data_IF_417000801564
#
_entry.id   IF_417000801564
#
_cell.length_a   1.000
_cell.length_b   1.000
_cell.length_c   1.000
_cell.angle_alpha   90.00
_cell.angle_beta   90.00
_cell.angle_gamma   90.00
#
_symmetry.space_group_name_H-M   'P 1'
#
loop_
_entity.id
_entity.type
_entity.pdbx_description
1 polymer ?
#
# COMPACT_ATOMS: atom_id res chain seq x y z
N UNK A 1 24.71 -10.56 -31.22
CA UNK A 1 22.73 -10.60 -30.91
C UNK A 1 22.86 -11.26 -29.90
N UNK A 2 22.22 -10.59 -28.82
CA UNK A 2 21.87 -11.55 -27.59
C UNK A 2 20.52 -12.43 -28.29
N UNK A 3 20.69 -13.71 -28.28
CA UNK A 3 19.94 -14.62 -28.36
C UNK A 3 18.53 -14.70 -27.88
N UNK A 4 17.81 -13.85 -27.75
CA UNK A 4 16.50 -13.95 -27.40
C UNK A 4 15.95 -15.23 -27.76
N UNK A 5 15.60 -16.20 -26.48
CA UNK A 5 14.80 -17.76 -26.74
C UNK A 5 15.86 -18.95 -26.30
N UNK A 6 16.95 -18.77 -26.26
CA UNK A 6 17.99 -19.86 -25.84
C UNK A 6 18.31 -20.60 -24.77
N UNK A 7 18.12 -19.85 -23.76
CA UNK A 7 18.27 -19.66 -22.59
C UNK A 7 17.01 -19.40 -21.36
N UNK A 8 16.65 -20.25 -20.46
CA UNK A 8 15.71 -20.18 -19.51
C UNK A 8 15.94 -19.98 -18.24
N UNK A 9 15.60 -19.29 -17.61
CA UNK A 9 14.41 -18.18 -17.59
C UNK A 9 14.47 -17.38 -18.86
N UNK A 10 13.41 -16.81 -19.96
CA UNK A 10 13.65 -15.73 -20.92
C UNK A 10 13.77 -14.39 -19.80
N UNK A 11 13.03 -13.97 -18.98
CA UNK A 11 12.95 -12.78 -18.19
C UNK A 11 14.08 -13.39 -16.66
N UNK A 12 15.36 -12.97 -16.53
CA UNK A 12 16.19 -12.82 -15.64
C UNK A 12 16.08 -12.22 -14.51
N UNK A 13 15.58 -10.91 -14.79
CA UNK A 13 15.22 -10.00 -13.98
C UNK A 13 14.29 -9.99 -12.91
N UNK A 14 14.69 -9.42 -11.19
CA UNK A 14 13.93 -9.66 -10.36
C UNK A 14 12.13 -9.13 -10.47
N UNK A 15 11.35 -9.77 -10.28
CA UNK A 15 9.53 -9.27 -9.85
C UNK A 15 9.87 -8.42 -9.37
N UNK A 16 9.25 -7.36 -10.04
CA UNK A 16 8.94 -6.46 -8.92
C UNK A 16 7.52 -6.45 -8.05
N UNK A 17 7.74 -6.31 -6.85
CA UNK A 17 6.41 -6.10 -5.85
C UNK A 17 5.98 -4.69 -6.30
N UNK A 18 4.24 -4.46 -5.44
CA UNK A 18 3.70 -3.30 -5.92
C UNK A 18 4.19 -2.72 -4.36
N UNK A 19 4.27 -1.38 -4.09
CA UNK A 19 5.18 -1.00 -3.39
C UNK A 19 3.87 -0.54 -1.79
N UNK A 20 2.68 -0.54 -2.20
CA UNK A 20 1.93 0.41 -1.61
C UNK A 20 0.59 -0.60 -1.24
N UNK A 21 -0.46 -0.67 -0.55
CA UNK A 21 -2.00 -1.45 -0.22
C UNK A 21 -2.77 -1.22 -2.04
N UNK A 22 -3.00 -2.53 -2.70
CA UNK A 22 -3.40 -2.48 -3.92
C UNK A 22 -5.02 -1.71 -3.98
N UNK A 23 -5.19 -1.63 -2.74
CA UNK A 23 -6.70 -1.30 -2.39
C UNK A 23 -6.75 0.46 -2.43
N UNK A 24 -6.08 0.77 -1.76
CA UNK A 24 -6.35 2.21 -1.56
C UNK A 24 -5.23 2.83 -2.86
N UNK A 25 -4.41 1.79 -3.68
CA UNK A 25 -4.35 2.37 -4.86
C UNK A 25 -5.40 2.59 -5.90
N UNK A 26 -6.15 1.60 -5.79
CA UNK A 26 -7.35 1.67 -7.12
C UNK A 26 -8.31 2.53 -6.58
N UNK A 27 -8.43 2.96 -5.15
CA UNK A 27 -9.41 3.93 -4.40
C UNK A 27 -9.06 5.65 -5.13
N UNK A 28 -7.33 5.81 -4.53
CA UNK A 28 -6.63 6.95 -5.24
C UNK A 28 -6.89 7.17 -6.78
N UNK A 29 -6.83 6.33 -7.70
CA UNK A 29 -6.47 6.50 -8.62
C UNK A 29 -8.16 6.87 -9.52
N UNK A 30 -9.19 6.07 -9.05
CA UNK A 30 -10.05 6.32 -9.38
C UNK A 30 -10.78 7.61 -9.19
N UNK A 31 -10.00 8.63 -7.85
CA UNK A 31 -10.78 9.78 -7.48
C UNK A 31 -10.15 10.64 -7.89
N UNK A 32 -8.47 10.24 -8.62
CA UNK A 32 -7.64 11.16 -9.45
C UNK A 32 -8.26 11.33 -10.72
N UNK A 33 -8.56 10.17 -11.12
CA UNK A 33 -8.96 10.10 -12.61
C UNK A 33 -10.21 10.95 -12.78
N UNK A 34 -11.41 10.99 -11.77
CA UNK A 34 -12.10 11.91 -11.44
C UNK A 34 -12.14 12.95 -11.16
N UNK A 35 -11.02 13.72 -10.66
CA UNK A 35 -10.62 14.71 -10.61
C UNK A 35 -10.15 15.54 -11.70
N UNK A 36 -9.22 14.79 -12.59
CA UNK A 36 -8.43 15.21 -13.67
C UNK A 36 -9.77 15.55 -14.82
N UNK A 37 -10.55 14.80 -14.64
CA UNK A 37 -11.54 14.97 -15.79
C UNK A 37 -12.43 15.81 -15.40
N UNK A 38 -13.14 16.23 -13.96
CA UNK A 38 -13.50 17.46 -13.73
C UNK A 38 -12.58 18.82 -14.21
N UNK A 39 -11.49 18.63 -13.77
CA UNK A 39 -10.32 19.52 -13.96
C UNK A 39 -10.46 20.16 -15.65
N UNK A 40 -10.30 19.36 -16.61
CA UNK A 40 -10.34 19.66 -17.72
C UNK A 40 -12.24 19.73 -18.82
N UNK A 41 -13.19 20.10 -17.85
CA UNK A 41 -14.46 20.47 -18.38
C UNK A 41 -14.13 21.76 -17.49
N UNK A 42 -13.50 21.97 -16.40
CA UNK A 42 -13.52 23.21 -15.42
C UNK A 42 -13.65 24.88 -16.45
N UNK A 43 -13.11 24.88 -17.61
CA UNK A 43 -13.18 25.71 -18.56
C UNK A 43 -14.44 25.99 -19.74
N UNK A 44 -15.45 25.02 -19.71
CA UNK A 44 -16.59 25.00 -20.04
C UNK A 44 -17.50 25.74 -18.89
N UNK A 45 -17.08 25.63 -17.91
CA UNK A 45 -18.16 26.04 -16.64
C UNK A 45 -18.03 28.02 -16.50
N UNK A 46 -18.99 28.40 -17.28
CA UNK A 46 -19.02 30.17 -17.71
C UNK A 46 -19.56 30.49 -16.15
N UNK A 47 -18.49 31.60 -15.97
CA UNK A 47 -18.81 32.94 -14.82
C UNK A 47 -17.94 32.71 -14.18
N UNK A 48 -18.16 33.58 -12.97
CA UNK A 48 -17.19 33.54 -11.47
C UNK A 48 -17.43 32.88 -10.28
N UNK A 49 -18.61 31.90 -10.68
CA UNK A 49 -19.09 30.95 -9.87
C UNK A 49 -18.25 29.44 -9.95
N UNK A 50 -17.03 29.51 -11.22
CA UNK A 50 -16.10 28.36 -11.58
C UNK A 50 -14.98 27.92 -10.27
N UNK A 51 -14.95 29.22 -9.47
CA UNK A 51 -14.07 28.61 -8.35
C UNK A 51 -14.69 27.88 -7.21
N UNK A 52 -16.11 28.85 -7.02
CA UNK A 52 -17.09 27.83 -6.23
C UNK A 52 -17.31 26.59 -6.35
N UNK A 53 -17.64 26.28 -7.50
CA UNK A 53 -17.78 24.78 -7.98
C UNK A 53 -16.55 23.91 -8.22
N UNK A 54 -15.35 24.19 -8.07
CA UNK A 54 -14.34 23.34 -8.32
C UNK A 54 -13.95 22.65 -6.57
N UNK A 55 -14.53 24.41 -6.04
CA UNK A 55 -13.86 23.62 -4.39
C UNK A 55 -15.16 22.73 -4.08
N UNK A 56 -15.92 23.09 -4.79
CA UNK A 56 -17.64 22.07 -3.79
C UNK A 56 -16.86 20.68 -4.83
N UNK A 57 -16.44 20.41 -5.79
CA UNK A 57 -16.15 19.51 -6.81
C UNK A 57 -15.27 18.39 -5.61
N UNK A 58 -13.77 19.26 -5.66
CA UNK A 58 -13.16 18.59 -4.78
C UNK A 58 -13.07 18.34 -3.54
N UNK A 59 -14.08 19.09 -2.55
CA UNK A 59 -14.63 18.63 -1.18
C UNK A 59 -15.39 17.68 -1.41
N UNK A 60 -16.28 17.79 -1.95
CA UNK A 60 -17.17 16.09 -1.99
C UNK A 60 -16.62 15.01 -2.45
N UNK A 61 -15.26 15.38 -3.59
CA UNK A 61 -14.63 14.04 -4.44
C UNK A 61 -13.76 13.25 -3.00
N UNK A 62 -12.96 14.72 -2.45
CA UNK A 62 -12.17 14.55 -1.39
C UNK A 62 -12.93 12.97 0.09
N UNK A 63 -14.15 13.79 0.57
CA UNK A 63 -15.08 13.00 1.32
C UNK A 63 -15.24 11.79 0.99
N UNK A 64 -15.81 11.78 -0.23
CA UNK A 64 -15.94 10.15 -1.04
C UNK A 64 -14.44 9.13 -0.57
N UNK A 65 -13.80 9.67 -1.10
CA UNK A 65 -12.29 9.17 -0.87
C UNK A 65 -11.49 8.80 0.44
N UNK A 66 -11.82 9.45 1.11
CA UNK A 66 -11.43 9.31 2.68
C UNK A 66 -12.55 8.66 3.22
N UNK A 67 -13.77 8.17 3.01
CA UNK A 67 -14.67 7.35 3.74
C UNK A 67 -14.38 5.73 3.43
N UNK A 68 -13.76 5.96 1.73
CA UNK A 68 -13.39 4.66 1.09
C UNK A 68 -12.55 4.02 1.77
N UNK A 69 -10.96 5.53 1.80
CA UNK A 69 -10.10 5.03 2.47
C UNK A 69 -9.49 4.49 3.65
N UNK A 70 -10.52 4.80 4.33
CA UNK A 70 -10.72 4.98 6.12
C UNK A 70 -11.42 3.33 5.98
N UNK A 71 -12.31 3.04 5.29
CA UNK A 71 -13.09 1.93 5.17
C UNK A 71 -12.32 0.54 5.29
N UNK A 72 -11.12 0.68 4.42
CA UNK A 72 -10.61 -0.41 3.78
C UNK A 72 -8.95 -0.51 4.77
N UNK A 73 -8.69 0.85 5.14
CA UNK A 73 -7.40 0.95 5.54
C UNK A 73 -7.38 -0.43 6.74
N UNK A 74 -5.67 -1.00 7.26
CA UNK A 74 -5.62 -1.43 8.12
C UNK A 74 -4.61 -0.57 9.29
N UNK A 75 -5.26 1.12 9.53
CA UNK A 75 -4.01 2.24 10.25
C UNK A 75 -5.03 2.10 11.28
N UNK A 76 -6.46 1.86 11.76
CA UNK A 76 -6.97 2.30 12.67
C UNK A 76 -6.54 1.60 14.44
N UNK A 77 -6.00 1.19 14.68
CA UNK A 77 -4.34 0.80 15.77
C UNK A 77 -3.30 0.29 14.86
N UNK A 78 -2.72 1.12 15.20
CA UNK A 78 -1.45 0.80 15.30
C UNK A 78 -0.17 0.98 15.92
N UNK A 79 0.52 -0.27 16.38
CA UNK A 79 1.81 -0.34 17.10
C UNK A 79 3.00 -0.99 16.71
N UNK A 80 4.40 -0.48 16.87
CA UNK A 80 5.01 -0.89 16.78
C UNK A 80 6.25 -1.06 17.61
N UNK A 81 7.19 -1.97 17.82
CA UNK A 81 8.21 -2.55 18.87
C UNK A 81 9.34 -3.02 18.03
N UNK A 82 10.43 -2.69 18.54
CA UNK A 82 11.96 -3.22 18.22
C UNK A 82 11.41 -4.37 18.97
N UNK A 83 11.82 -5.55 18.99
CA UNK A 83 12.10 -7.06 19.41
C UNK A 83 13.50 -7.37 19.07
N UNK A 84 14.31 -8.26 19.67
CA UNK A 84 14.69 -9.41 19.82
C UNK A 84 14.18 -10.79 19.66
N UNK A 85 13.77 -11.27 18.48
CA UNK A 85 12.92 -12.75 18.59
C UNK A 85 13.64 -13.68 17.73
N UNK A 86 13.01 -14.71 18.10
CA UNK A 86 13.56 -16.59 17.26
C UNK A 86 12.22 -15.67 15.83
N UNK A 87 13.28 -16.51 14.68
CA UNK A 87 12.81 -15.94 13.61
C UNK A 87 12.49 -16.94 12.93
N UNK A 88 12.67 -18.58 12.78
CA UNK A 88 11.65 -19.37 12.12
C UNK A 88 12.41 -20.57 13.09
N UNK A 89 11.49 -21.62 12.70
CA UNK A 89 11.80 -23.10 13.36
C UNK A 89 12.46 -23.24 12.97
N UNK A 90 13.20 -24.64 13.90
CA UNK A 90 14.53 -25.18 13.43
C UNK A 90 15.34 -24.44 13.33
N UNK A 91 15.83 -23.17 13.71
CA UNK A 91 16.85 -22.37 13.94
C UNK A 91 16.85 -22.10 15.30
N UNK A 92 18.37 -21.89 16.17
CA UNK A 92 18.24 -21.49 17.61
C UNK A 92 18.41 -19.83 17.20
N UNK A 93 18.59 -19.17 15.67
CA UNK A 93 19.28 -17.49 15.59
C UNK A 93 17.95 -16.98 16.17
N UNK A 94 18.49 -15.73 16.60
CA UNK A 94 17.75 -14.43 16.72
C UNK A 94 18.01 -13.48 16.12
N UNK A 95 16.91 -12.76 15.38
CA UNK A 95 17.12 -11.95 15.00
C UNK A 95 16.27 -10.13 15.39
N UNK A 96 17.15 -8.87 15.23
CA UNK A 96 17.02 -8.01 15.90
C UNK A 96 16.18 -7.56 14.49
N UNK A 97 14.50 -7.15 15.30
CA UNK A 97 13.40 -7.05 14.11
C UNK A 97 12.47 -5.91 14.95
N UNK A 98 11.83 -4.81 13.65
CA UNK A 98 10.57 -4.48 14.15
C UNK A 98 9.33 -5.06 13.92
N UNK A 99 8.71 -5.75 14.91
CA UNK A 99 7.70 -6.01 14.66
C UNK A 99 6.53 -4.81 14.59
N UNK A 100 5.45 -5.07 14.18
CA UNK A 100 4.15 -3.55 13.78
C UNK A 100 3.08 -4.64 13.51
N UNK A 101 2.26 -4.49 14.21
CA UNK A 101 0.69 -4.73 14.41
C UNK A 101 -0.07 -3.71 13.91
N UNK A 102 -0.66 -4.20 12.45
CA UNK A 102 -1.72 -2.81 12.16
C UNK A 102 -3.15 -3.68 12.01
N UNK A 103 -3.83 -2.83 13.07
CA UNK A 103 -5.30 -3.59 12.76
C UNK A 103 -6.29 -2.40 12.33
N UNK A 104 -6.64 -3.51 11.21
CA UNK A 104 -7.92 -2.88 9.80
C UNK A 104 -9.20 -3.13 10.95
N UNK A 105 -10.75 -2.18 10.27
CA UNK A 105 -11.75 -2.96 10.23
C UNK A 105 -11.89 -4.33 9.72
N UNK A 106 -11.35 -4.77 9.18
CA UNK A 106 -11.29 -5.66 8.23
C UNK A 106 -10.56 -7.40 8.62
N UNK A 107 -9.73 -7.01 9.51
CA UNK A 107 -8.29 -7.52 9.47
C UNK A 107 -7.29 -7.14 10.56
N UNK A 108 -6.13 -7.63 10.81
CA UNK A 108 -5.05 -7.56 10.76
C UNK A 108 -4.23 -7.16 10.25
N UNK A 109 -2.81 -6.78 10.03
CA UNK A 109 -1.90 -6.75 9.10
C UNK A 109 -0.48 -6.47 10.21
N UNK A 110 -0.08 -7.79 9.99
CA UNK A 110 1.30 -8.24 11.25
C UNK A 110 2.58 -8.01 10.15
N UNK A 111 3.55 -6.74 10.22
CA UNK A 111 4.83 -6.86 9.79
C UNK A 111 5.70 -7.02 10.60
N UNK A 112 6.99 -7.58 9.88
CA UNK A 112 8.17 -7.91 10.80
C UNK A 112 9.62 -7.61 9.68
N UNK A 113 9.65 -6.06 10.04
CA UNK A 113 11.17 -5.63 9.02
C UNK A 113 12.12 -5.79 10.28
N UNK A 114 13.39 -6.45 9.15
CA UNK A 114 14.44 -6.33 9.74
C UNK A 114 15.68 -5.24 9.91
N UNK A 115 16.03 -4.61 11.35
CA UNK A 115 16.94 -4.36 11.46
C UNK A 115 18.80 -4.80 12.09
N UNK A 116 18.99 -4.52 10.94
CA UNK A 116 18.73 -3.98 9.38
C UNK A 116 17.98 -5.33 8.67
N UNK A 117 17.70 -5.22 7.11
CA UNK A 117 16.47 -5.57 6.52
C UNK A 117 17.41 -6.82 6.28
N UNK A 118 18.62 -7.08 5.49
CA UNK A 118 19.29 -8.27 5.49
C UNK A 118 19.57 -8.82 6.70
N UNK A 119 19.25 -9.83 7.37
CA UNK A 119 20.13 -10.26 8.68
C UNK A 119 19.72 -12.17 7.93
N UNK A 120 20.85 -12.85 8.27
CA UNK A 120 20.95 -14.38 8.07
C UNK A 120 20.85 -15.17 6.76
N UNK A 121 21.43 -14.22 5.85
CA UNK A 121 21.36 -14.16 4.77
C UNK A 121 19.49 -14.44 4.15
N UNK A 122 18.86 -13.96 4.76
CA UNK A 122 17.77 -13.46 4.37
C UNK A 122 17.13 -12.14 4.45
N UNK A 123 15.97 -11.73 3.58
CA UNK A 123 15.66 -10.25 3.55
C UNK A 123 14.17 -10.33 3.88
N UNK A 124 14.22 -9.91 5.46
CA UNK A 124 13.22 -10.16 6.52
C UNK A 124 12.34 -8.30 6.12
N UNK A 125 11.47 -8.50 5.66
CA UNK A 125 10.69 -7.42 5.50
C UNK A 125 9.32 -7.99 4.65
N UNK A 126 8.30 -8.54 6.03
CA UNK A 126 7.14 -9.00 5.78
C UNK A 126 6.38 -8.06 6.23
N UNK A 127 4.87 -8.08 5.66
CA UNK A 127 3.78 -7.32 5.46
C UNK A 127 2.63 -8.49 5.71
N UNK A 128 2.17 -9.61 6.65
CA UNK A 128 1.17 -10.44 6.44
C UNK A 128 -0.18 -10.05 6.73
N UNK A 129 -0.92 -10.25 5.90
CA UNK A 129 -2.73 -9.91 6.24
C UNK A 129 -3.44 -11.26 6.77
N UNK A 130 -4.24 -11.18 8.05
CA UNK A 130 -5.08 -12.09 8.67
C UNK A 130 -6.29 -11.45 8.64
N UNK A 131 -7.33 -12.05 7.38
CA UNK A 131 -8.67 -11.23 7.48
C UNK A 131 -9.17 -12.26 8.70
N UNK A 132 -10.35 -11.99 9.26
CA UNK A 132 -11.66 -12.09 9.66
C UNK A 132 -12.77 -11.85 9.55
N UNK A 133 -12.79 -11.36 8.39
CA UNK A 133 -14.40 -11.85 8.00
C UNK A 133 -14.69 -12.63 7.32
N UNK A 134 -15.48 -13.52 7.90
CA UNK A 134 -16.38 -14.88 7.42
C UNK A 134 -16.54 -15.20 5.77
#
# INVERSE_FOLDING_TARGET
MAALGHTLPFYTGTKPTFPMDTTLAVIITIFLTALVTFIIILPGIRGKTRLFWLLRVVTSLFIGAVILAVNFSSEWSVGHVNANTTYKAFSPKWVSVDVGLQIGLGGVNITLTGTPVQQLNETINYNEAFAWRL
#
